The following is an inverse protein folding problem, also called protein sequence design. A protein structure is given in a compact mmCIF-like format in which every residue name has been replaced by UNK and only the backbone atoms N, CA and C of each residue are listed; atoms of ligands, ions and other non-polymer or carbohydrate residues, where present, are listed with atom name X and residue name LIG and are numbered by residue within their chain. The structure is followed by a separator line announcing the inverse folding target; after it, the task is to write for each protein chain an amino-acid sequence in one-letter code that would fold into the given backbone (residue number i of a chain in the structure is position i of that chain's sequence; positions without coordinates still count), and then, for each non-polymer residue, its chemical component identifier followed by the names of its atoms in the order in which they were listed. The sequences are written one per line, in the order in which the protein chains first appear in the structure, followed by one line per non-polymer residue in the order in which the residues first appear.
data_IF_213961598896
#
_entry.id   IF_213961598896
#
_cell.length_a   1.000
_cell.length_b   1.000
_cell.length_c   1.000
_cell.angle_alpha   90.00
_cell.angle_beta   90.00
_cell.angle_gamma   90.00
#
_symmetry.space_group_name_H-M   'P 1'
#
loop_
_entity.id
_entity.type
_entity.pdbx_description
1 polymer ?
#
# COMPACT_ATOMS: atom_id res chain seq x y z
N UNK A 1 15.80 5.87 -32.81
CA UNK A 1 15.19 4.80 -32.06
C UNK A 1 14.05 5.08 -32.47
N UNK A 2 13.02 3.83 -32.40
CA UNK A 2 11.71 4.38 -33.53
C UNK A 2 10.49 4.83 -32.66
N UNK A 3 9.55 5.82 -32.62
CA UNK A 3 8.34 5.58 -31.68
C UNK A 3 7.85 4.59 -30.83
N UNK A 4 7.61 3.60 -31.65
CA UNK A 4 7.24 2.25 -30.81
C UNK A 4 8.21 1.46 -29.46
N UNK A 5 9.02 1.73 -29.81
CA UNK A 5 10.20 1.46 -28.52
C UNK A 5 10.26 1.78 -26.95
N UNK A 6 10.05 3.17 -27.38
CA UNK A 6 10.58 4.37 -26.17
C UNK A 6 9.40 4.22 -25.10
N UNK A 7 8.12 3.53 -24.95
CA UNK A 7 7.17 3.12 -24.08
C UNK A 7 7.99 2.41 -23.27
N UNK A 8 7.96 1.23 -23.71
CA UNK A 8 8.77 -0.15 -23.52
C UNK A 8 10.10 -0.27 -22.33
N UNK A 9 10.50 0.99 -23.15
CA UNK A 9 12.25 1.09 -21.89
C UNK A 9 11.81 1.94 -20.68
N UNK A 10 10.90 2.46 -20.97
CA UNK A 10 10.20 3.39 -19.30
C UNK A 10 9.42 2.44 -18.87
N UNK A 11 8.53 1.96 -19.31
CA UNK A 11 7.98 1.18 -18.22
C UNK A 11 9.18 -0.37 -17.25
N UNK A 12 9.98 -0.81 -18.47
CA UNK A 12 10.84 -1.61 -18.10
C UNK A 12 11.89 -0.64 -17.13
N UNK A 13 12.26 -0.02 -17.53
CA UNK A 13 13.45 1.29 -16.58
C UNK A 13 12.54 1.59 -14.75
N UNK A 14 11.58 1.58 -14.61
CA UNK A 14 10.56 2.31 -14.21
C UNK A 14 10.35 0.70 -12.89
N UNK A 15 10.49 -0.24 -13.61
CA UNK A 15 10.36 -1.33 -13.05
C UNK A 15 11.51 -1.98 -12.60
N UNK A 16 12.52 -1.87 -13.20
CA UNK A 16 14.06 -1.85 -12.50
C UNK A 16 14.77 -1.26 -11.83
N UNK A 17 14.14 0.15 -11.59
CA UNK A 17 14.83 0.82 -10.35
C UNK A 17 13.53 0.90 -9.21
N UNK A 18 12.37 0.04 -9.39
CA UNK A 18 11.74 -0.47 -8.09
C UNK A 18 12.39 -1.49 -7.78
N UNK A 19 13.14 -2.77 -8.39
CA UNK A 19 13.35 -3.72 -7.87
C UNK A 19 14.91 -3.46 -7.35
N UNK A 20 15.61 -2.58 -7.38
CA UNK A 20 16.90 -2.14 -6.41
C UNK A 20 16.39 -2.06 -4.77
N UNK A 21 17.57 -3.04 -4.33
CA UNK A 21 16.68 -3.16 -2.89
C UNK A 21 15.50 -3.51 -2.58
N UNK A 22 14.51 -3.82 -3.20
CA UNK A 22 13.26 -4.28 -3.12
C UNK A 22 13.03 -5.60 -1.25
N UNK A 23 14.15 -5.95 -1.33
CA UNK A 23 13.61 -7.25 -0.05
C UNK A 23 14.48 -6.57 1.33
N UNK A 24 14.92 -5.30 1.10
CA UNK A 24 15.78 -5.13 2.61
C UNK A 24 14.67 -4.75 3.55
N UNK A 25 13.61 -3.87 3.06
CA UNK A 25 12.69 -2.83 3.98
C UNK A 25 12.47 -4.08 4.55
N UNK A 26 11.93 -3.99 6.13
CA UNK A 26 11.45 -4.64 7.14
C UNK A 26 10.18 -4.70 6.66
N UNK A 27 9.78 -6.14 6.90
CA UNK A 27 8.06 -6.10 6.56
C UNK A 27 7.16 -5.25 7.80
N UNK A 28 5.93 -4.77 7.62
CA UNK A 28 5.26 -4.39 8.26
C UNK A 28 4.06 -4.43 8.47
N UNK A 29 3.32 -4.14 9.46
CA UNK A 29 1.59 -4.71 9.66
C UNK A 29 1.24 -4.89 8.57
N UNK A 30 1.55 -3.98 7.65
CA UNK A 30 -0.18 -4.33 6.17
C UNK A 30 0.39 -5.39 5.47
N UNK A 31 1.45 -5.29 5.26
CA UNK A 31 2.31 -6.78 4.85
C UNK A 31 2.44 -7.89 5.41
N UNK A 32 2.09 -8.07 6.72
CA UNK A 32 1.81 -9.05 7.48
C UNK A 32 0.50 -9.64 7.72
N UNK A 33 -0.62 -8.52 7.27
CA UNK A 33 -1.70 -8.68 6.91
C UNK A 33 -2.23 -9.42 5.47
N UNK A 34 -1.12 -8.92 4.45
CA UNK A 34 -1.35 -9.24 3.70
C UNK A 34 -0.79 -11.35 3.40
N UNK A 35 0.25 -11.86 3.81
CA UNK A 35 0.57 -12.86 4.38
C UNK A 35 -0.20 -13.65 4.95
N UNK A 36 -0.99 -12.94 6.01
CA UNK A 36 -1.56 -14.06 6.79
C UNK A 36 -2.99 -14.26 6.29
N UNK A 37 -3.27 -13.24 5.34
CA UNK A 37 -4.68 -13.37 4.36
C UNK A 37 -4.37 -14.38 3.50
N UNK A 38 -3.29 -14.30 2.49
CA UNK A 38 -2.88 -15.08 1.24
C UNK A 38 -2.40 -16.48 1.46
N UNK A 39 -1.34 -16.50 2.78
CA UNK A 39 -0.92 -17.70 3.09
C UNK A 39 -1.98 -19.02 3.56
N UNK A 40 -2.96 -18.66 3.55
CA UNK A 40 -3.97 -19.62 4.19
C UNK A 40 -4.65 -20.22 3.11
N UNK A 41 -5.25 -21.44 3.38
CA UNK A 41 -6.12 -22.04 1.88
C UNK A 41 -7.39 -21.13 1.95
N UNK A 42 -7.79 -21.53 0.63
CA UNK A 42 -8.90 -20.20 -0.47
C UNK A 42 -9.99 -20.53 0.32
N UNK A 43 -10.34 -21.76 0.89
CA UNK A 43 -11.46 -21.82 1.80
C UNK A 43 -11.72 -20.85 2.98
N UNK A 44 -10.37 -20.79 4.11
CA UNK A 44 -10.16 -19.84 4.99
C UNK A 44 -9.99 -18.86 4.41
N UNK A 45 -9.37 -18.14 3.48
CA UNK A 45 -9.73 -16.98 2.89
C UNK A 45 -10.69 -16.40 2.80
N UNK A 46 -11.33 -17.36 1.78
CA UNK A 46 -12.73 -16.64 1.76
C UNK A 46 -13.73 -16.32 2.78
N UNK A 47 -13.54 -17.24 3.41
CA UNK A 47 -14.15 -16.96 5.35
C UNK A 47 -13.58 -15.64 5.59
N UNK A 48 -12.67 -15.06 5.80
CA UNK A 48 -12.03 -14.21 6.31
C UNK A 48 -12.25 -13.01 5.63
N UNK A 49 -12.28 -12.96 4.59
CA UNK A 49 -12.72 -11.86 3.46
C UNK A 49 -14.81 -11.27 3.75
N UNK A 50 -15.11 -12.44 4.39
CA UNK A 50 -16.70 -12.08 5.31
C UNK A 50 -16.71 -11.30 6.31
N UNK A 51 -15.73 -11.57 6.68
CA UNK A 51 -15.41 -10.65 8.38
C UNK A 51 -14.91 -9.85 8.83
N UNK A 52 -13.36 -9.57 7.57
CA UNK A 52 -12.51 -8.58 8.15
C UNK A 52 -11.88 -8.23 6.49
N UNK A 53 -11.49 -7.70 6.57
CA UNK A 53 -11.08 -6.84 5.19
C UNK A 53 -11.33 -7.14 3.64
N UNK A 54 -12.70 -6.83 3.50
CA UNK A 54 -13.30 -7.31 2.34
C UNK A 54 -12.84 -6.61 1.03
N UNK A 55 -12.43 -5.17 1.38
CA UNK A 55 -12.52 -3.93 0.54
C UNK A 55 -10.83 -4.78 0.01
N UNK A 56 -9.62 -5.73 0.86
CA UNK A 56 -8.62 -5.90 -0.15
C UNK A 56 -9.11 -7.34 -0.46
N UNK A 57 -9.93 -7.84 -0.49
CA UNK A 57 -10.26 -9.56 -1.18
C UNK A 57 -9.90 -9.84 -2.10
N UNK A 58 -9.85 -9.22 -3.57
CA UNK A 58 -8.90 -9.22 -4.50
C UNK A 58 -7.93 -9.32 -4.56
N UNK A 59 -7.14 -8.49 -3.93
CA UNK A 59 -5.64 -8.44 -3.93
C UNK A 59 -5.02 -9.54 -3.44
N UNK A 60 -5.76 -10.09 -1.87
CA UNK A 60 -5.46 -11.28 -1.41
C UNK A 60 -5.51 -12.51 -1.84
N UNK A 61 -6.51 -12.35 -2.70
CA UNK A 61 -6.53 -13.82 -3.77
C UNK A 61 -5.64 -13.82 -4.99
N UNK A 62 -5.42 -12.44 -5.47
CA UNK A 62 -4.23 -12.34 -6.31
C UNK A 62 -2.82 -13.13 -5.52
N UNK A 63 -2.71 -12.11 -4.18
CA UNK A 63 -1.33 -12.83 -3.63
C UNK A 63 -1.17 -14.05 -3.36
N UNK A 64 -2.58 -14.92 -2.57
CA UNK A 64 -2.12 -16.21 -2.68
C UNK A 64 -1.84 -17.38 -3.99
N UNK A 65 -1.79 -16.64 -4.76
CA UNK A 65 -1.63 -17.55 -6.21
C UNK A 65 -0.60 -17.09 -6.28
N UNK A 66 -0.44 -15.99 -6.09
CA UNK A 66 1.14 -15.05 -6.46
C UNK A 66 2.05 -15.86 -5.42
N UNK A 67 2.00 -16.11 -4.10
CA UNK A 67 3.01 -16.45 -3.06
C UNK A 67 2.75 -18.04 -3.06
N UNK A 68 1.99 -18.67 -3.58
CA UNK A 68 1.78 -20.43 -3.88
C UNK A 68 3.06 -20.65 -4.82
N UNK A 69 3.14 -19.82 -5.80
CA UNK A 69 3.90 -20.32 -6.88
C UNK A 69 5.78 -19.48 -6.55
N UNK A 70 5.54 -18.03 -5.85
CA UNK A 70 6.89 -17.44 -5.71
C UNK A 70 7.29 -17.12 -4.44
N UNK A 71 6.52 -17.83 -2.91
CA UNK A 71 6.60 -18.09 -1.92
C UNK A 71 6.49 -16.23 -1.35
N UNK A 72 6.49 -16.08 0.01
CA UNK A 72 6.27 -14.91 0.73
C UNK A 72 7.38 -14.22 1.15
N UNK A 73 8.79 -14.37 0.78
CA UNK A 73 9.85 -13.51 0.71
C UNK A 73 9.90 -11.83 0.34
N UNK A 74 10.35 -11.08 1.15
CA UNK A 74 10.04 -9.40 0.90
C UNK A 74 10.41 -9.11 -0.16
N UNK A 75 11.11 -10.07 -1.03
CA UNK A 75 11.77 -9.74 -2.56
C UNK A 75 10.25 -9.88 -3.27
N UNK A 76 9.66 -11.65 -3.23
CA UNK A 76 8.93 -11.61 -3.58
C UNK A 76 7.37 -11.33 -3.17
N UNK A 77 7.19 -11.15 -2.45
CA UNK A 77 5.99 -10.73 -1.91
C UNK A 77 5.46 -8.86 -2.31
N UNK A 78 6.58 -7.92 -2.88
CA UNK A 78 6.50 -6.82 -3.31
C UNK A 78 7.19 -6.94 -4.81
N UNK A 79 7.55 -7.76 -5.53
CA UNK A 79 7.67 -8.07 -6.92
C UNK A 79 6.28 -7.65 -7.63
N UNK A 80 5.50 -7.74 -7.69
CA UNK A 80 4.00 -7.39 -8.37
C UNK A 80 3.16 -5.84 -8.11
N UNK A 81 3.73 -4.84 -7.12
CA UNK A 81 4.07 -4.07 -6.74
C UNK A 81 5.27 -2.77 -7.71
N UNK A 82 6.31 -3.55 -7.53
CA UNK A 82 7.52 -2.53 -8.47
C UNK A 82 7.15 -2.98 -9.87
N UNK A 83 6.25 -3.99 -10.27
CA UNK A 83 5.79 -4.63 -11.83
C UNK A 83 4.51 -3.58 -12.22
N UNK A 84 3.28 -3.18 -11.45
CA UNK A 84 2.66 -2.30 -11.75
C UNK A 84 3.08 -0.58 -11.88
N UNK A 85 3.82 -0.56 -11.37
CA UNK A 85 4.84 1.00 -11.34
C UNK A 85 5.49 0.85 -12.66
N UNK A 86 5.80 -0.03 -13.41
CA UNK A 86 6.66 -0.09 -14.60
C UNK A 86 5.02 -0.07 -15.64
N UNK A 87 4.67 -0.99 -15.48
CA UNK A 87 3.17 -0.89 -16.05
C UNK A 87 2.54 0.73 -15.88
N UNK A 88 1.96 1.01 -15.00
CA UNK A 88 1.47 2.33 -14.89
C UNK A 88 2.20 3.72 -15.86
N UNK A 89 3.74 3.42 -15.57
CA UNK A 89 4.65 4.77 -16.61
C UNK A 89 3.82 4.44 -18.05
N UNK A 90 4.46 3.14 -17.86
CA UNK A 90 3.97 2.49 -19.72
C UNK A 90 2.60 3.03 -20.01
N UNK A 91 1.81 2.92 -19.26
CA UNK A 91 0.13 3.35 -19.61
C UNK A 91 0.28 4.82 -19.51
N UNK A 92 0.50 5.96 -18.34
CA UNK A 92 0.82 6.85 -18.68
C UNK A 92 1.46 7.28 -19.41
N UNK A 93 2.38 7.39 -20.10
CA UNK A 93 3.32 7.71 -21.49
C UNK A 93 1.86 7.36 -22.70
N UNK A 94 1.53 6.81 -22.79
CA UNK A 94 -0.26 6.12 -23.85
C UNK A 94 -0.92 7.76 -23.73
N UNK A 95 -1.27 7.53 -22.68
CA UNK A 95 -2.52 8.37 -21.64
C UNK A 95 -2.31 9.84 -22.26
N UNK A 96 -0.69 10.27 -21.91
CA UNK A 96 -0.33 11.25 -22.49
C UNK A 96 -0.31 11.58 -23.94
N UNK A 97 -0.11 10.35 -24.80
CA UNK A 97 -0.33 10.75 -26.13
C UNK A 97 -1.57 10.78 -26.53
N UNK A 98 -2.61 10.37 -26.26
CA UNK A 98 -3.34 10.23 -26.47
C UNK A 98 -4.65 11.74 -26.11
N UNK A 99 -3.98 12.22 -24.79
CA UNK A 99 -4.00 13.75 -24.54
C UNK A 99 -3.60 14.62 -25.28
N UNK A 100 -3.26 14.36 -26.55
CA UNK A 100 -2.43 15.40 -27.46
C UNK A 100 -1.09 15.83 -27.02
N UNK A 101 -0.55 15.34 -26.04
CA UNK A 101 0.72 16.08 -25.41
C UNK A 101 1.65 15.46 -26.47
N UNK A 102 2.64 16.04 -26.42
CA UNK A 102 3.88 16.15 -27.16
C UNK A 102 4.94 14.54 -26.41
N UNK A 103 5.55 14.18 -27.13
CA UNK A 103 6.46 13.23 -27.01
C UNK A 103 7.29 13.06 -25.56
N UNK A 104 7.76 14.11 -25.55
CA UNK A 104 8.60 14.85 -24.33
C UNK A 104 7.90 14.80 -23.40
N UNK A 105 7.21 15.67 -23.26
CA UNK A 105 5.63 15.68 -22.58
C UNK A 105 5.32 13.98 -21.89
N UNK A 106 5.32 13.16 -22.63
CA UNK A 106 4.62 12.18 -21.93
C UNK A 106 5.86 11.14 -21.74
N UNK A 107 7.14 11.23 -21.90
CA UNK A 107 8.04 10.72 -21.19
C UNK A 107 8.38 11.85 -20.27
N UNK A 108 8.22 12.56 -19.82
CA UNK A 108 8.41 13.62 -18.52
C UNK A 108 7.41 13.07 -17.09
N UNK A 109 6.01 12.48 -18.02
CA UNK A 109 5.20 12.64 -17.46
C UNK A 109 5.33 11.41 -16.77
N UNK A 110 6.00 10.09 -17.37
CA UNK A 110 6.09 8.64 -17.28
C UNK A 110 7.63 8.64 -16.24
N UNK A 111 8.51 10.00 -16.27
CA UNK A 111 10.01 9.51 -15.45
C UNK A 111 9.53 10.60 -14.26
N UNK A 112 9.05 11.37 -13.99
CA UNK A 112 7.99 12.18 -13.14
C UNK A 112 7.29 11.42 -12.26
N UNK A 113 6.40 10.52 -12.53
CA UNK A 113 5.64 9.31 -12.09
C UNK A 113 6.38 8.23 -10.96
N UNK A 114 7.41 8.04 -11.97
CA UNK A 114 8.21 6.95 -11.14
C UNK A 114 8.85 7.78 -10.01
N UNK A 115 9.48 9.03 -10.39
CA UNK A 115 10.23 9.47 -9.42
C UNK A 115 9.37 10.31 -7.67
N UNK A 116 8.32 10.35 -8.53
CA UNK A 116 6.98 10.89 -6.78
C UNK A 116 7.50 9.83 -6.00
N UNK A 117 7.69 10.42 -4.43
CA UNK A 117 7.48 9.80 -3.50
C UNK A 117 6.83 8.54 -3.00
N UNK A 118 5.65 9.16 -3.82
CA UNK A 118 4.83 8.32 -3.31
C UNK A 118 4.57 6.65 -4.08
N UNK A 119 4.94 6.95 -5.29
CA UNK A 119 5.40 5.91 -6.49
C UNK A 119 6.49 4.88 -5.39
N UNK A 120 7.53 5.33 -5.13
CA UNK A 120 8.44 4.95 -4.48
C UNK A 120 8.01 4.01 -3.69
N UNK A 121 6.71 4.46 -2.63
CA UNK A 121 6.60 3.44 -1.49
C UNK A 121 5.36 2.45 -2.33
N UNK A 122 4.41 2.99 -3.04
CA UNK A 122 3.35 1.99 -3.44
C UNK A 122 4.17 1.13 -4.16
N UNK A 123 4.97 1.13 -4.78
CA UNK A 123 6.07 -0.24 -5.49
C UNK A 123 6.60 -0.65 -4.81
N UNK A 124 7.15 -0.56 -3.24
CA UNK A 124 7.85 -1.33 -2.33
C UNK A 124 7.08 -1.69 -1.25
N UNK A 125 5.50 -2.28 -1.42
CA UNK A 125 4.59 -2.63 -0.76
C UNK A 125 3.79 -3.57 -1.30
N UNK A 126 3.67 -4.77 -0.39
CA UNK A 126 2.86 -5.97 -0.54
C UNK A 126 1.47 -5.30 -0.46
N UNK A 127 0.95 -4.01 -0.88
CA UNK A 127 -0.59 -3.55 -0.86
C UNK A 127 -1.24 -2.72 -2.39
N UNK A 128 -2.37 -2.85 -2.45
CA UNK A 128 -2.99 -2.81 -3.69
C UNK A 128 -3.05 -1.32 -4.45
N UNK A 129 -2.18 -0.39 -3.17
CA UNK A 129 -1.93 0.79 -4.09
C UNK A 129 -1.14 0.70 -5.52
N UNK A 130 -0.50 0.44 -5.51
CA UNK A 130 0.31 0.59 -7.34
C UNK A 130 -0.51 -0.25 -8.27
N UNK A 131 -1.29 -1.61 -7.90
CA UNK A 131 -2.06 -2.23 -8.85
C UNK A 131 -3.09 -1.48 -8.91
N UNK A 132 -4.02 -0.67 -7.87
CA UNK A 132 -5.06 0.55 -7.87
C UNK A 132 -4.59 1.63 -8.71
N UNK A 133 -3.33 2.15 -8.55
CA UNK A 133 -2.92 3.39 -9.70
C UNK A 133 -2.68 2.75 -10.80
N UNK A 134 -2.54 1.73 -11.55
CA UNK A 134 -2.04 1.21 -12.66
C UNK A 134 -3.67 1.13 -13.38
N UNK A 135 -4.69 0.14 -12.75
CA UNK A 135 -5.92 0.28 -12.95
C UNK A 135 -7.08 1.35 -12.82
N UNK A 136 -6.27 2.75 -12.71
CA UNK A 136 -6.78 4.07 -12.72
C UNK A 136 -6.72 4.58 -13.84
N UNK A 137 -5.05 5.05 -14.35
CA UNK A 137 -4.54 5.21 -15.65
C UNK A 137 -5.38 4.43 -16.77
N UNK A 138 -5.06 3.05 -16.64
CA UNK A 138 -5.75 2.19 -17.37
C UNK A 138 -7.26 2.61 -17.36
N UNK A 139 -8.13 3.29 -16.81
CA UNK A 139 -9.76 3.78 -16.67
C UNK A 139 -9.57 4.79 -17.42
N UNK A 140 -8.87 5.54 -16.99
CA UNK A 140 -8.81 6.93 -17.88
C UNK A 140 -8.04 7.20 -19.44
N UNK A 141 -7.78 5.56 -19.36
CA UNK A 141 -6.98 5.60 -20.85
C UNK A 141 -8.36 4.85 -21.44
N UNK A 142 -9.52 3.75 -20.88
CA UNK A 142 -9.89 3.74 -21.86
C UNK A 142 -11.33 4.66 -22.21
N UNK A 143 -11.31 5.45 -21.00
CA UNK A 143 -12.32 6.60 -20.89
C UNK A 143 -12.02 7.74 -22.43
N UNK A 144 -10.89 7.79 -22.55
CA UNK A 144 -10.49 8.62 -23.60
C UNK A 144 -10.90 7.72 -25.07
N UNK A 145 -10.28 6.86 -24.77
CA UNK A 145 -10.31 5.52 -26.22
C UNK A 145 -11.97 5.39 -26.51
N UNK A 146 -13.14 5.78 -25.23
CA UNK A 146 -14.37 5.29 -25.56
C UNK A 146 -14.94 5.99 -25.84
N UNK A 147 -14.65 7.68 -25.52
CA UNK A 147 -14.92 9.10 -26.13
C UNK A 147 -14.13 9.41 -27.72
N UNK A 148 -13.65 8.21 -28.03
CA UNK A 148 -12.93 8.69 -29.79
C UNK A 148 -14.17 8.11 -30.81
N UNK A 149 -14.99 7.59 -30.19
CA UNK A 149 -16.10 6.91 -31.48
C UNK A 149 -17.72 6.94 -30.40
N UNK A 150 -18.56 7.83 -31.69
CA UNK A 150 -20.02 7.46 -31.52
C UNK A 150 -21.07 6.53 -30.69
N UNK A 151 -20.57 5.13 -31.38
CA UNK A 151 -21.56 4.00 -31.19
C UNK A 151 -21.19 2.26 -30.69
N UNK A 152 -19.26 2.67 -30.47
CA UNK A 152 -18.84 1.37 -29.91
C UNK A 152 -19.08 1.11 -28.22
N UNK A 153 -20.05 0.39 -27.96
CA UNK A 153 -20.22 0.01 -26.27
C UNK A 153 -19.23 -1.13 -26.09
N UNK A 154 -18.32 -1.62 -26.66
CA UNK A 154 -17.35 -2.23 -26.25
C UNK A 154 -16.24 -1.90 -25.45
N UNK A 155 -16.12 -0.66 -25.52
CA UNK A 155 -15.46 0.49 -25.30
C UNK A 155 -15.97 0.69 -23.62
N UNK A 156 -17.15 0.67 -23.70
CA UNK A 156 -17.75 0.83 -22.14
C UNK A 156 -17.76 0.20 -21.90
N UNK A 157 -18.35 -1.34 -22.16
CA UNK A 157 -17.79 -2.39 -21.61
C UNK A 157 -16.51 -2.70 -20.95
N UNK A 158 -15.34 -2.28 -21.35
CA UNK A 158 -14.10 -2.59 -21.24
C UNK A 158 -13.97 -1.26 -20.00
N UNK A 159 -15.26 -0.05 -20.19
CA UNK A 159 -14.58 0.83 -18.49
C UNK A 159 -15.86 0.44 -17.64
N UNK A 160 -16.42 -0.48 -17.75
CA UNK A 160 -17.31 -1.04 -16.70
C UNK A 160 -16.61 -2.12 -16.19
N UNK A 161 -15.85 -2.87 -16.88
CA UNK A 161 -14.88 -3.92 -16.76
C UNK A 161 -14.17 -3.31 -15.99
N UNK A 162 -13.10 -2.45 -15.70
CA UNK A 162 -11.79 -1.64 -15.61
C UNK A 162 -12.35 -1.01 -14.38
N UNK A 163 -13.34 -0.83 -14.36
CA UNK A 163 -13.97 0.49 -12.74
C UNK A 163 -13.83 -0.57 -11.91
N UNK A 164 -15.26 -1.69 -12.10
CA UNK A 164 -15.44 -3.18 -11.17
C UNK A 164 -14.04 -3.29 -10.74
N UNK A 165 -13.17 -3.97 -11.59
CA UNK A 165 -11.72 -4.10 -11.14
C UNK A 165 -11.13 -3.28 -10.17
N UNK A 166 -11.16 -2.14 -10.54
CA UNK A 166 -10.58 -0.91 -9.56
C UNK A 166 -11.23 -0.76 -8.28
N UNK A 167 -12.70 -1.17 -8.13
CA UNK A 167 -13.30 -0.74 -6.57
C UNK A 167 -13.41 -1.90 -6.18
N UNK A 168 -12.96 -3.12 -6.72
CA UNK A 168 -12.72 -4.63 -5.82
C UNK A 168 -11.40 -4.59 -5.49
N UNK A 169 -10.40 -3.60 -6.04
CA UNK A 169 -8.64 -3.71 -6.05
C UNK A 169 -9.42 -2.72 -4.74
N UNK A 170 -9.84 -1.46 -4.56
CA UNK A 170 -9.81 -0.30 -3.58
C UNK A 170 -10.89 0.44 -4.02
N UNK A 171 -11.90 0.28 -2.76
CA UNK A 171 -13.02 0.89 -2.60
C UNK A 171 -12.93 2.61 -2.77
N UNK A 172 -11.98 2.97 -2.33
CA UNK A 172 -11.98 4.85 -2.37
C UNK A 172 -11.77 4.91 -4.40
N UNK A 173 -11.00 4.00 -4.84
CA UNK A 173 -10.72 4.36 -6.31
C UNK A 173 -12.05 5.29 -6.98
N UNK A 174 -13.14 4.43 -6.69
CA UNK A 174 -14.36 4.83 -6.72
C UNK A 174 -14.86 6.57 -6.49
N UNK A 175 -14.09 7.18 -6.16
CA UNK A 175 -13.59 8.40 -6.61
C UNK A 175 -13.78 9.17 -7.47
N UNK A 176 -12.75 8.95 -8.09
CA UNK A 176 -12.35 8.76 -9.58
C UNK A 176 -14.16 9.41 -10.70
N UNK A 177 -15.13 8.59 -10.36
CA UNK A 177 -16.36 9.35 -10.89
C UNK A 177 -16.65 10.10 -10.89
N UNK A 178 -16.75 10.95 -10.21
CA UNK A 178 -16.86 12.53 -9.61
C UNK A 178 -16.46 13.42 -10.73
N UNK A 179 -14.53 13.35 -10.88
CA UNK A 179 -13.68 13.92 -12.10
C UNK A 179 -14.25 14.00 -12.89
N UNK A 180 -14.62 12.46 -13.57
CA UNK A 180 -15.06 11.90 -15.08
C UNK A 180 -16.84 12.65 -15.02
N UNK A 181 -17.38 12.53 -14.22
CA UNK A 181 -18.89 12.98 -14.24
C UNK A 181 -18.75 14.21 -14.85
N UNK A 182 -18.11 14.96 -13.90
CA UNK A 182 -17.72 16.75 -14.03
C UNK A 182 -17.40 16.66 -15.60
N UNK A 183 -16.34 16.12 -15.97
CA UNK A 183 -15.91 16.34 -17.33
C UNK A 183 -16.61 16.04 -18.51
N UNK A 184 -17.76 14.92 -18.62
CA UNK A 184 -18.41 14.66 -19.34
C UNK A 184 -19.46 15.69 -19.57
N UNK A 185 -19.79 16.01 -18.50
CA UNK A 185 -20.79 17.31 -18.29
C UNK A 185 -20.39 18.82 -19.00
N UNK A 186 -19.23 18.79 -18.48
CA UNK A 186 -18.98 20.15 -19.09
C UNK A 186 -18.15 19.96 -20.68
N UNK A 187 -17.97 19.02 -21.23
CA UNK A 187 -17.15 18.78 -22.20
C UNK A 187 -17.63 17.65 -23.53
N UNK A 188 -18.65 17.05 -23.12
CA UNK A 188 -18.98 15.48 -23.59
C UNK A 188 -20.11 15.21 -23.22
N UNK A 189 -21.16 16.10 -22.93
CA UNK A 189 -22.59 15.58 -22.27
C UNK A 189 -23.24 14.65 -23.29
N UNK A 190 -23.02 14.75 -24.83
CA UNK A 190 -23.66 13.60 -25.40
C UNK A 190 -23.26 11.95 -24.78
N UNK A 191 -22.27 11.98 -24.24
CA UNK A 191 -21.29 10.23 -23.91
C UNK A 191 -22.16 10.28 -22.36
N UNK A 192 -22.80 11.26 -21.40
CA UNK A 192 -22.82 10.71 -20.43
C UNK A 192 -23.66 10.03 -19.82
N UNK A 193 -24.61 9.59 -20.87
CA UNK A 193 -25.90 8.55 -20.34
C UNK A 193 -24.87 7.45 -20.80
N UNK A 194 -23.75 7.00 -21.51
CA UNK A 194 -23.28 5.89 -21.53
C UNK A 194 -22.26 5.78 -20.91
N UNK A 195 -21.98 6.67 -20.22
CA UNK A 195 -21.21 6.74 -18.85
C UNK A 195 -22.02 6.11 -17.98
N UNK A 196 -23.28 7.16 -17.37
CA UNK A 196 -24.02 6.34 -16.51
C UNK A 196 -24.68 4.94 -16.50
N UNK A 197 -24.75 4.66 -17.42
CA UNK A 197 -25.44 2.68 -17.70
C UNK A 197 -23.66 2.55 -17.35
N UNK A 198 -22.47 2.95 -17.81
CA UNK A 198 -20.97 1.50 -17.93
C UNK A 198 -20.79 1.94 -16.07
N UNK A 199 -21.00 3.18 -15.55
CA UNK A 199 -20.89 3.12 -13.67
C UNK A 199 -21.84 2.26 -13.17
N UNK A 200 -23.17 2.63 -13.82
CA UNK A 200 -24.28 1.41 -12.98
C UNK A 200 -24.26 0.21 -13.24
N UNK A 201 -23.49 -0.24 -14.50
CA UNK A 201 -23.04 -2.08 -14.48
C UNK A 201 -21.76 -1.96 -13.41
N UNK A 202 -20.68 -0.86 -13.65
CA UNK A 202 -19.66 -1.37 -12.53
C UNK A 202 -19.95 -1.38 -10.97
N UNK A 203 -21.10 -0.35 -10.45
CA UNK A 203 -21.57 -0.35 -8.77
C UNK A 203 -22.26 -1.98 -8.74
N UNK A 204 -23.35 -2.50 -9.81
CA UNK A 204 -23.92 -3.78 -9.31
C UNK A 204 -22.92 -4.87 -9.51
N UNK A 205 -21.79 -4.84 -10.42
CA UNK A 205 -20.97 -5.97 -10.66
C UNK A 205 -19.95 -5.84 -9.19
N UNK A 206 -20.08 -5.00 -8.72
CA UNK A 206 -19.11 -4.35 -7.66
C UNK A 206 -20.22 -4.26 -6.39
N UNK A 207 -21.22 -4.80 -6.31
CA UNK A 207 -22.31 -4.44 -4.80
C UNK A 207 -21.77 -5.69 -4.16
N UNK A 208 -20.80 -7.00 -4.01
CA UNK A 208 -20.89 -7.61 -3.08
C UNK A 208 -19.45 -6.74 -2.15
N UNK A 209 -18.71 -6.28 -2.93
CA UNK A 209 -17.51 -5.43 -1.66
C UNK A 209 -17.77 -4.28 -1.36
N UNK A 210 -18.86 -3.54 -2.01
CA UNK A 210 -19.70 -2.32 -0.99
C UNK A 210 -20.04 -2.78 -0.18
N UNK A 211 -20.86 -3.96 -0.20
CA UNK A 211 -21.69 -3.81 0.97
C UNK A 211 -21.01 -4.83 1.97
N UNK A 212 -20.11 -5.27 2.13
CA UNK A 212 -19.04 -5.78 2.95
C UNK A 212 -18.56 -4.96 3.21
N UNK A 213 -17.83 -4.09 2.34
CA UNK A 213 -16.79 -2.77 2.65
C UNK A 213 -18.04 -1.57 3.95
N UNK A 214 -19.03 -1.93 3.69
CA UNK A 214 -19.87 -0.84 4.43
C UNK A 214 -20.14 -1.40 6.17
N UNK A 215 -20.70 -2.60 5.93
CA UNK A 215 -20.53 -3.73 7.08
C UNK A 215 -19.70 -3.81 7.87
N UNK A 216 -18.05 -3.68 7.04
CA UNK A 216 -17.05 -3.67 7.84
C UNK A 216 -16.20 -2.46 8.28
N UNK A 217 -16.88 -1.19 8.13
CA UNK A 217 -16.78 0.50 7.95
C UNK A 217 -15.66 0.41 9.81
N UNK A 218 -16.38 0.28 10.69
CA UNK A 218 -15.84 0.02 11.82
C UNK A 218 -14.30 -0.32 11.83
N UNK A 219 -13.39 -0.92 10.93
CA UNK A 219 -12.45 -1.06 10.81
C UNK A 219 -11.05 0.19 10.63
N UNK A 220 -12.10 0.97 9.96
CA UNK A 220 -11.19 2.30 9.80
C UNK A 220 -11.26 3.34 11.27
N UNK A 221 -12.04 3.06 12.23
CA UNK A 221 -12.43 3.66 13.57
C UNK A 221 -10.88 4.06 14.04
N UNK A 222 -9.67 3.60 13.77
CA UNK A 222 -8.66 4.12 14.30
C UNK A 222 -7.87 5.65 13.10
N UNK A 223 -9.02 6.02 12.34
CA UNK A 223 -8.20 6.82 11.69
C UNK A 223 -9.25 8.14 12.57
N UNK A 224 -8.44 9.39 12.74
CA UNK A 224 -8.72 10.27 13.98
C UNK A 224 -9.36 11.62 13.02
N UNK A 225 -10.38 12.59 13.71
CA UNK A 225 -10.65 13.67 12.47
C UNK A 225 -9.75 14.65 13.03
N UNK A 226 -8.94 15.54 12.21
CA UNK A 226 -8.26 17.10 11.78
C UNK A 226 -8.78 18.00 11.20
N UNK A 227 -8.02 19.86 12.15
CA UNK A 227 -8.49 20.45 11.32
C UNK A 227 -7.93 20.08 10.03
N UNK A 228 -8.91 21.08 9.06
CA UNK A 228 -9.12 21.55 7.84
C UNK A 228 -7.13 21.98 7.74
N UNK A 229 -6.64 22.70 8.31
CA UNK A 229 -5.28 23.11 7.78
C UNK A 229 -4.05 21.62 7.55
N UNK A 230 -4.38 21.12 8.38
CA UNK A 230 -4.15 19.71 8.45
C UNK A 230 -4.32 18.85 7.50
N UNK A 231 -5.60 18.78 7.38
CA UNK A 231 -5.97 17.79 5.63
C UNK A 231 -5.37 18.82 4.67
N UNK A 232 -5.42 20.09 4.42
CA UNK A 232 -4.86 20.58 3.10
C UNK A 232 -3.40 20.22 3.12
N UNK A 233 -2.59 20.42 3.85
CA UNK A 233 -1.25 19.93 4.43
C UNK A 233 -0.98 18.67 3.78
N UNK A 234 -1.69 17.59 4.32
CA UNK A 234 -1.34 16.62 4.06
C UNK A 234 -1.66 16.38 2.24
N UNK A 235 -2.68 16.87 1.98
CA UNK A 235 -3.31 16.66 0.35
C UNK A 235 -2.28 17.11 -0.08
N UNK A 236 -1.84 18.47 0.06
CA UNK A 236 -0.76 18.97 -0.93
C UNK A 236 0.35 18.56 -0.97
N UNK A 237 1.17 17.84 0.44
CA UNK A 237 2.69 17.45 0.64
C UNK A 237 2.61 16.46 1.09
N UNK A 238 1.77 15.39 1.56
CA UNK A 238 1.96 14.19 2.20
C UNK A 238 1.51 13.46 1.01
N UNK A 239 0.35 13.49 0.45
CA UNK A 239 -0.60 12.73 -0.93
C UNK A 239 0.46 12.31 -2.08
N UNK A 240 1.06 12.72 -2.46
CA UNK A 240 2.07 12.70 -3.51
C UNK A 240 3.64 12.64 -3.49
N UNK A 241 4.16 13.53 -2.53
CA UNK A 241 5.26 13.67 -2.27
C UNK A 241 5.64 12.75 -0.91
N UNK A 242 4.63 12.46 -0.44
CA UNK A 242 5.35 11.75 1.30
C UNK A 242 5.85 12.99 2.08
N UNK A 243 5.49 13.86 2.20
CA UNK A 243 6.15 15.01 2.97
C UNK A 243 7.74 15.73 2.86
N UNK A 244 7.97 15.30 1.62
CA UNK A 244 9.39 15.78 0.72
C UNK A 244 9.00 17.10 0.37
N UNK A 245 8.53 18.42 1.03
CA UNK A 245 8.00 19.78 0.99
C UNK A 245 8.93 20.16 -0.21
N UNK A 246 10.00 20.20 -0.08
CA UNK A 246 10.97 21.08 -0.85
C UNK A 246 10.30 20.84 -2.42
N UNK A 247 10.08 19.26 -2.74
CA UNK A 247 9.92 18.49 -4.07
C UNK A 247 8.46 18.83 -4.50
N UNK A 248 7.57 19.17 -3.44
CA UNK A 248 6.07 19.46 -3.26
C UNK A 248 5.46 21.12 -4.03
N UNK A 249 6.63 21.75 -3.05
CA UNK A 249 6.88 23.32 -4.15
C UNK A 249 6.96 23.92 -5.10
N UNK A 250 8.34 22.51 -6.03
CA UNK A 250 8.53 22.82 -7.24
C UNK A 250 7.42 21.68 -8.13
N UNK A 251 6.81 20.55 -7.57
CA UNK A 251 5.74 20.41 -8.30
C UNK A 251 4.68 20.81 -8.28
N UNK A 252 4.04 21.60 -6.75
CA UNK A 252 3.09 22.31 -7.10
C UNK A 252 3.14 23.47 -8.25
N UNK A 253 4.23 24.57 -8.16
CA UNK A 253 4.30 25.24 -9.03
C UNK A 253 4.02 24.64 -10.46
N UNK A 254 4.78 23.70 -10.84
CA UNK A 254 4.48 23.10 -11.90
C UNK A 254 2.91 23.07 -12.48
N UNK A 255 2.54 22.82 -11.35
CA UNK A 255 0.99 21.76 -11.65
C UNK A 255 0.14 23.32 -12.48
N UNK A 256 0.52 24.08 -10.86
CA UNK A 256 -0.36 25.57 -11.07
C UNK A 256 0.16 26.10 -12.69
N UNK A 257 1.46 26.17 -12.89
CA UNK A 257 1.95 26.79 -13.93
C UNK A 257 1.13 25.88 -15.60
N UNK A 258 0.40 24.34 -15.37
CA UNK A 258 -0.23 24.08 -16.37
C UNK A 258 -1.49 23.66 -16.28
N UNK A 259 -2.24 24.41 -15.16
CA UNK A 259 -3.79 24.58 -14.98
C UNK A 259 -3.59 26.32 -15.65
N UNK A 260 -2.63 27.00 -15.34
CA UNK A 260 -3.13 28.72 -16.23
C UNK A 260 -2.34 28.72 -17.73
N UNK A 261 -1.92 27.52 -18.21
CA UNK A 261 -1.47 26.98 -19.61
C UNK A 261 -2.62 26.27 -19.83
N UNK A 262 -3.40 26.51 -19.56
CA UNK A 262 -4.86 25.44 -19.76
C UNK A 262 -4.75 23.98 -20.13
N UNK A 263 -4.04 23.08 -19.54
CA UNK A 263 -3.80 21.61 -19.10
C UNK A 263 -5.47 21.07 -19.16
N UNK A 264 -5.76 19.98 -19.37
CA UNK A 264 -7.17 19.45 -19.75
C UNK A 264 -7.92 19.23 -18.17
N UNK A 265 -8.88 19.67 -18.64
CA UNK A 265 -10.00 19.69 -17.72
C UNK A 265 -10.16 18.13 -16.65
N UNK A 266 -9.76 17.14 -17.53
CA UNK A 266 -9.87 15.92 -17.15
C UNK A 266 -8.95 15.66 -15.83
N UNK A 267 -7.63 16.39 -16.63
CA UNK A 267 -6.19 15.61 -15.70
C UNK A 267 -6.53 16.98 -14.55
N UNK A 268 -6.76 18.01 -14.39
CA UNK A 268 -7.20 18.91 -12.84
C UNK A 268 -8.38 18.14 -12.10
N UNK A 269 -9.10 17.75 -12.55
CA UNK A 269 -10.08 17.66 -11.89
C UNK A 269 -9.86 15.94 -11.36
N UNK A 270 -9.36 15.26 -12.08
CA UNK A 270 -8.87 13.65 -11.51
C UNK A 270 -7.43 13.98 -10.16
N UNK A 271 -6.41 15.20 -10.56
CA UNK A 271 -5.59 15.64 -9.33
C UNK A 271 -6.47 15.94 -7.66
N UNK A 272 -7.48 16.67 -8.55
CA UNK A 272 -7.31 17.72 -7.06
C UNK A 272 -9.21 17.37 -6.54
N UNK A 273 -10.00 16.69 -7.23
CA UNK A 273 -11.56 16.48 -6.90
C UNK A 273 -11.76 15.13 -5.78
N UNK A 274 -11.07 14.07 -6.24
CA UNK A 274 -10.39 12.75 -4.96
C UNK A 274 -10.34 13.43 -3.79
N UNK A 275 -9.05 14.08 -3.50
CA UNK A 275 -8.45 14.59 -2.16
C UNK A 275 -9.50 15.81 -1.64
N UNK A 276 -10.37 16.67 -2.92
CA UNK A 276 -11.44 17.82 -1.99
C UNK A 276 -12.52 17.09 -1.36
N UNK A 277 -13.12 15.76 -2.28
CA UNK A 277 -14.07 15.00 -1.73
C UNK A 277 -13.86 14.40 -0.38
N UNK A 278 -12.51 13.43 -0.12
CA UNK A 278 -12.15 12.72 0.87
C UNK A 278 -11.83 13.58 1.89
N UNK A 279 -11.43 14.69 1.63
CA UNK A 279 -11.79 16.09 2.81
C UNK A 279 -13.05 16.29 3.29
N UNK A 280 -14.28 16.22 2.35
CA UNK A 280 -15.31 17.00 2.70
C UNK A 280 -16.15 15.62 3.44
N UNK A 281 -15.95 14.47 3.22
CA UNK A 281 -16.44 13.48 3.94
C UNK A 281 -15.79 13.45 4.86
N UNK A 282 -14.37 13.63 5.40
CA UNK A 282 -14.06 13.66 6.75
C UNK A 282 -14.15 14.64 7.69
N UNK A 283 -14.89 15.79 7.17
CA UNK A 283 -14.88 16.73 8.00
C UNK A 283 -16.49 16.78 8.24
N UNK A 284 -17.32 16.42 7.38
CA UNK A 284 -18.91 16.42 7.64
C UNK A 284 -19.55 15.12 8.24
N UNK A 285 -18.62 14.01 8.22
CA UNK A 285 -18.89 12.42 8.27
C UNK A 285 -18.13 11.90 9.60
N UNK A 286 -17.38 10.57 8.87
CA UNK A 286 -16.43 10.35 9.43
C UNK A 286 -15.26 10.45 8.93
N UNK A 287 -14.23 10.67 9.78
CA UNK A 287 -12.64 10.55 9.09
C UNK A 287 -12.04 9.18 8.71
N UNK A 288 -12.28 9.87 7.14
CA UNK A 288 -11.83 8.71 5.59
C UNK A 288 -10.41 8.98 5.24
N UNK A 289 -10.18 10.40 5.49
CA UNK A 289 -8.07 10.85 4.88
C UNK A 289 -7.68 10.16 5.30
N UNK A 290 -6.71 9.38 4.84
CA UNK A 290 -5.54 9.00 4.93
C UNK A 290 -4.70 9.12 3.81
N UNK A 291 -3.82 10.02 3.45
CA UNK A 291 -2.90 10.33 2.20
C UNK A 291 -2.51 9.13 0.99
N UNK A 292 -2.16 7.72 1.51
CA UNK A 292 -1.95 6.84 0.75
C UNK A 292 -3.30 5.97 0.32
N UNK A 293 -4.59 6.32 0.88
CA UNK A 293 -5.94 5.99 -0.13
C UNK A 293 -5.82 6.75 -1.53
N UNK A 294 -5.32 7.85 -2.02
CA UNK A 294 -5.23 8.68 -2.72
C UNK A 294 -4.44 8.33 -3.62
N UNK A 295 -3.35 7.40 -3.77
CA UNK A 295 -2.20 6.85 -4.65
C UNK A 295 -2.19 6.96 -5.98
N UNK A 296 -3.79 6.98 -6.31
CA UNK A 296 -4.37 6.78 -7.60
C UNK A 296 -4.72 7.75 -8.23
N UNK A 297 -4.02 9.21 -7.99
CA UNK A 297 -4.29 10.72 -8.31
C UNK A 297 -2.94 10.51 -8.32
N UNK A 298 -1.72 10.00 -7.97
CA UNK A 298 -0.23 10.25 -8.26
C UNK A 298 0.19 10.55 -10.26
N UNK A 299 -0.98 9.56 -11.17
CA UNK A 299 -0.85 9.65 -12.25
C UNK A 299 -0.94 10.49 -12.87
N UNK A 300 -1.87 11.25 -12.57
CA UNK A 300 -3.03 12.81 -12.55
C UNK A 300 -1.56 14.02 -12.02
N UNK A 301 -0.93 14.15 -11.16
CA UNK A 301 -0.14 15.12 -10.69
C UNK A 301 1.66 14.81 -11.71
N UNK A 302 1.84 13.53 -11.76
CA UNK A 302 2.87 13.61 -12.73
C UNK A 302 2.05 14.57 -14.55
N UNK A 303 1.08 14.11 -14.34
CA UNK A 303 0.82 14.77 -16.01
C UNK A 303 0.84 15.81 -16.01
N UNK A 304 0.32 17.02 -14.73
CA UNK A 304 0.37 18.14 -14.49
C UNK A 304 1.64 18.43 -14.53
N UNK A 305 2.82 18.30 -13.59
CA UNK A 305 4.11 18.21 -13.58
C UNK A 305 4.77 18.52 -15.33
N UNK A 306 4.52 17.32 -16.15
CA UNK A 306 4.87 17.60 -17.06
C UNK A 306 4.26 18.33 -17.99
N UNK A 307 3.18 18.53 -18.10
CA UNK A 307 2.47 20.14 -18.49
C UNK A 307 3.29 21.44 -18.66
N UNK A 308 3.38 21.24 -17.32
CA UNK A 308 3.98 22.40 -16.83
C UNK A 308 5.04 22.40 -17.48
N UNK A 309 6.10 21.65 -16.94
CA UNK A 309 7.63 21.44 -17.63
C UNK A 309 7.74 21.88 -19.05
N UNK A 310 6.75 21.44 -19.81
CA UNK A 310 7.03 21.56 -21.23
C UNK A 310 5.79 22.83 -21.89
N UNK A 311 5.93 23.64 -21.10
CA UNK A 311 5.35 25.18 -21.49
C UNK A 311 6.58 26.00 -20.93
N UNK A 312 7.79 25.71 -20.45
CA UNK A 312 8.81 26.24 -20.19
C UNK A 312 9.64 26.83 -21.79
N UNK A 313 10.07 27.94 -21.44
CA UNK A 313 10.27 28.77 -22.71
C UNK A 313 11.60 28.24 -23.48
N UNK A 314 12.35 27.77 -22.44
CA UNK A 314 14.17 27.55 -23.19
C UNK A 314 14.00 25.99 -22.18
N UNK A 315 14.47 25.00 -23.64
CA UNK A 315 14.63 23.74 -23.10
C UNK A 315 15.99 23.64 -22.05
N UNK A 316 16.86 24.17 -21.68
CA UNK A 316 17.60 23.72 -21.12
C UNK A 316 17.57 23.84 -19.71
N UNK A 317 16.27 25.01 -19.54
CA UNK A 317 15.81 25.25 -18.07
C UNK A 317 14.59 23.88 -18.17
N UNK A 318 14.02 23.80 -18.62
CA UNK A 318 13.41 22.14 -18.66
C UNK A 318 13.93 20.75 -18.29
N UNK A 319 14.87 20.74 -19.14
CA UNK A 319 15.86 19.59 -18.15
C UNK A 319 16.62 19.92 -16.84
N UNK A 320 16.81 21.27 -16.60
CA UNK A 320 17.31 21.55 -15.43
C UNK A 320 16.29 21.61 -14.14
N UNK A 321 15.14 21.83 -14.24
CA UNK A 321 14.26 21.89 -13.28
C UNK A 321 13.44 20.03 -13.56
N UNK A 322 13.65 19.11 -14.74
CA UNK A 322 13.45 17.88 -14.32
C UNK A 322 14.54 17.50 -13.61
N UNK A 323 15.70 17.53 -13.74
CA UNK A 323 16.91 17.23 -12.90
C UNK A 323 16.89 17.04 -11.52
N UNK A 324 16.52 18.74 -11.45
CA UNK A 324 16.23 19.42 -10.29
C UNK A 324 15.20 18.59 -9.26
N UNK A 325 14.04 18.15 -10.15
CA UNK A 325 13.08 17.22 -9.32
C UNK A 325 13.25 15.78 -9.29
N UNK A 326 14.29 15.58 -9.42
CA UNK A 326 14.66 13.81 -9.52
C UNK A 326 15.99 14.10 -8.85
N UNK A 327 16.28 15.16 -8.21
CA UNK A 327 17.48 15.06 -7.00
C UNK A 327 16.72 15.25 -6.16
N UNK A 328 15.79 15.89 -5.71
CA UNK A 328 14.63 15.93 -4.81
C UNK A 328 13.90 14.99 -4.37
N UNK A 329 14.03 14.01 -5.48
CA UNK A 329 13.29 12.57 -5.33
C UNK A 329 14.07 11.68 -4.54
N UNK A 330 15.49 11.77 -4.79
CA UNK A 330 16.34 10.92 -4.45
C UNK A 330 16.57 10.46 -3.20
N UNK A 331 16.09 11.43 -2.14
CA UNK A 331 16.35 11.25 -0.88
C UNK A 331 15.18 10.32 -0.26
N UNK A 332 14.13 10.44 -0.76
CA UNK A 332 12.88 9.46 -0.34
C UNK A 332 13.16 8.38 -1.36
N UNK A 333 13.69 7.93 -2.47
CA UNK A 333 13.54 6.77 -2.79
C UNK A 333 14.71 5.71 -2.22
N UNK A 334 15.60 6.30 -1.67
CA UNK A 334 17.10 5.89 -0.85
C UNK A 334 16.17 5.48 0.77
N UNK A 335 15.52 6.09 1.12
CA UNK A 335 15.24 6.16 2.51
C UNK A 335 13.93 4.91 2.60
N UNK A 336 13.22 4.83 1.14
CA UNK A 336 12.20 3.84 1.44
C UNK A 336 12.64 2.28 0.81
N UNK A 337 14.21 2.03 0.95
CA UNK A 337 15.07 1.26 0.69
C UNK A 337 16.24 0.78 1.82
N UNK A 338 15.56 1.32 3.09
CA UNK A 338 16.66 1.41 4.21
C UNK A 338 15.44 0.05 5.18
N UNK A 339 16.65 -0.81 5.63
CA UNK A 339 15.80 -1.83 6.68
C UNK A 339 14.82 -1.01 6.97
N UNK A 340 15.02 0.01 8.07
CA UNK A 340 13.60 0.35 8.48
C UNK A 340 12.91 1.38 7.97
N UNK A 341 12.96 1.20 6.78
CA UNK A 341 11.77 2.25 5.95
C UNK A 341 10.21 2.68 6.53
N UNK A 342 10.02 1.15 6.76
CA UNK A 342 9.07 1.28 7.38
C UNK A 342 8.28 1.51 8.92
N UNK A 343 9.13 1.44 9.48
CA UNK A 343 8.93 1.88 11.23
C UNK A 343 9.20 0.49 11.37
N UNK A 344 9.71 -0.60 11.74
CA UNK A 344 9.59 -1.66 11.29
C UNK A 344 11.05 -2.52 11.52
N UNK A 345 11.29 -3.02 12.89
CA UNK A 345 12.93 -3.68 12.81
C UNK A 345 12.47 -5.35 12.93
N UNK A 346 11.31 -5.51 12.55
CA UNK A 346 11.16 -7.37 12.69
C UNK A 346 12.09 -8.19 12.03
N UNK A 347 12.49 -7.65 10.87
CA UNK A 347 13.71 -9.15 10.34
C UNK A 347 14.61 -9.03 11.20
N UNK A 348 15.38 -8.11 12.09
CA UNK A 348 16.28 -8.03 12.93
C UNK A 348 15.97 -8.77 14.38
N UNK A 349 14.67 -8.91 14.59
CA UNK A 349 14.13 -9.63 15.50
C UNK A 349 13.66 -10.88 15.31
N UNK A 350 13.30 -11.24 14.30
CA UNK A 350 13.02 -12.60 13.98
C UNK A 350 14.72 -12.76 13.70
N UNK A 351 15.78 -12.44 13.05
CA UNK A 351 16.60 -13.36 12.86
C UNK A 351 17.20 -13.40 14.28
N UNK A 352 17.40 -12.19 15.35
CA UNK A 352 17.66 -12.72 16.52
C UNK A 352 16.89 -14.27 17.35
N UNK A 353 15.36 -14.36 17.29
CA UNK A 353 15.01 -15.27 17.57
C UNK A 353 15.72 -17.02 17.17
N UNK A 354 16.16 -16.51 15.62
CA UNK A 354 16.61 -17.79 14.97
C UNK A 354 17.73 -18.10 15.55
N UNK A 355 18.99 -16.91 15.71
CA UNK A 355 20.15 -17.41 15.80
C UNK A 355 20.41 -17.79 17.46
N UNK A 356 19.38 -17.16 18.38
CA UNK A 356 19.68 -17.66 20.03
C UNK A 356 18.32 -19.12 20.10
N UNK A 357 17.81 -19.18 19.19
CA UNK A 357 16.93 -20.57 19.87
C UNK A 357 17.21 -21.87 18.76
N UNK A 358 16.46 -22.47 19.43
CA UNK A 358 16.40 -24.14 18.37
C UNK A 358 14.95 -24.49 18.25
N UNK A 359 14.84 -25.54 17.69
CA UNK A 359 13.81 -26.21 17.16
C UNK A 359 12.99 -27.00 18.12
N UNK A 360 12.01 -26.93 19.01
CA UNK A 360 11.11 -27.13 20.25
C UNK A 360 11.66 -26.19 21.14
N UNK A 361 12.22 -25.56 21.47
CA UNK A 361 12.34 -24.07 21.92
C UNK A 361 11.42 -23.43 22.30
N UNK A 362 10.82 -23.09 23.69
CA UNK A 362 9.27 -22.18 23.72
C UNK A 362 9.44 -20.32 23.64
N UNK A 363 8.21 -20.35 23.17
CA UNK A 363 7.96 -18.73 22.32
C UNK A 363 6.99 -18.32 23.98
N UNK A 364 7.36 -17.43 24.57
CA UNK A 364 6.30 -16.54 25.24
C UNK A 364 5.99 -15.30 24.50
N UNK A 365 4.53 -14.70 24.35
CA UNK A 365 4.06 -13.54 24.37
C UNK A 365 2.94 -12.72 25.50
N UNK A 366 3.88 -12.20 25.98
CA UNK A 366 3.01 -11.59 27.39
C UNK A 366 1.79 -10.83 26.97
N UNK A 367 0.74 -11.33 26.87
CA UNK A 367 -0.28 -10.87 27.08
C UNK A 367 -1.28 -9.95 26.09
N UNK A 368 -1.51 -10.76 24.81
CA UNK A 368 -1.99 -10.71 23.97
C UNK A 368 -3.19 -9.81 23.70
N UNK A 369 -3.56 -8.90 24.62
CA UNK A 369 -4.85 -8.10 24.34
C UNK A 369 -4.08 -6.77 23.97
N UNK A 370 -3.19 -6.35 24.46
CA UNK A 370 -2.59 -5.21 24.00
C UNK A 370 -2.02 -5.28 22.36
N UNK A 371 -2.15 -3.52 22.07
CA UNK A 371 -2.12 -3.43 20.88
C UNK A 371 -0.04 -3.58 20.44
N UNK A 372 0.49 -3.52 21.03
CA UNK A 372 2.16 -3.83 20.81
C UNK A 372 2.01 -5.17 20.81
N UNK A 373 1.48 -6.07 21.17
CA UNK A 373 1.72 -7.66 21.09
C UNK A 373 0.71 -7.99 19.87
N UNK A 374 -0.40 -7.63 19.25
CA UNK A 374 -0.92 -7.76 17.94
C UNK A 374 0.19 -7.40 16.76
N UNK A 375 1.25 -6.48 17.14
CA UNK A 375 2.70 -6.06 16.42
C UNK A 375 3.26 -7.52 16.22
N UNK A 376 3.50 -7.92 17.80
CA UNK A 376 4.52 -9.24 17.42
C UNK A 376 3.39 -10.20 16.94
N UNK A 377 2.52 -10.62 16.81
CA UNK A 377 1.77 -11.74 16.07
C UNK A 377 2.13 -11.32 14.68
N UNK A 378 1.48 -10.19 14.03
CA UNK A 378 1.91 -10.36 13.19
C UNK A 378 3.57 -9.98 12.71
N UNK A 379 4.70 -10.08 13.51
CA UNK A 379 5.65 -10.09 13.14
C UNK A 379 5.79 -11.67 12.69
N UNK A 380 5.26 -12.64 13.59
CA UNK A 380 5.60 -14.25 13.68
C UNK A 380 4.87 -14.64 12.26
N UNK A 381 3.71 -13.86 11.88
CA UNK A 381 3.10 -14.44 10.69
C UNK A 381 3.78 -13.79 9.66
N UNK A 382 4.46 -12.58 9.39
CA UNK A 382 5.56 -12.18 8.82
C UNK A 382 6.79 -12.81 8.09
N UNK A 383 7.52 -13.67 9.15
CA UNK A 383 8.87 -13.93 9.46
C UNK A 383 8.95 -15.35 9.63
N UNK A 384 7.61 -16.45 9.62
CA UNK A 384 7.04 -17.62 9.98
C UNK A 384 8.28 -18.41 9.76
N UNK A 385 9.13 -18.45 8.58
CA UNK A 385 10.53 -19.09 8.60
C UNK A 385 11.40 -19.29 9.62
N UNK A 386 11.79 -18.44 9.96
CA UNK A 386 12.71 -17.95 11.58
C UNK A 386 11.94 -18.81 12.46
N UNK A 387 10.64 -18.91 12.56
CA UNK A 387 10.06 -18.85 13.80
C UNK A 387 9.35 -20.40 13.90
N UNK A 388 9.98 -21.10 12.88
CA UNK A 388 9.37 -22.32 12.48
C UNK A 388 10.02 -23.75 12.99
N UNK A 389 9.72 -24.30 13.71
CA UNK A 389 9.75 -25.02 14.92
C UNK A 389 9.59 -24.88 15.98
N UNK A 390 9.47 -23.61 17.06
CA UNK A 390 9.60 -23.25 18.23
C UNK A 390 7.96 -23.68 18.30
N UNK A 391 8.02 -23.81 19.96
CA UNK A 391 6.70 -23.77 20.54
C UNK A 391 6.35 -22.63 20.82
N UNK A 392 4.95 -21.78 20.16
CA UNK A 392 4.48 -21.18 20.52
C UNK A 392 3.40 -21.43 21.90
N UNK A 393 3.93 -21.12 23.37
CA UNK A 393 3.27 -21.33 24.08
C UNK A 393 2.38 -20.87 24.56
N UNK A 394 1.83 -19.61 24.13
CA UNK A 394 0.60 -18.67 24.22
C UNK A 394 -0.30 -19.29 22.84
N UNK A 395 -0.48 -20.08 21.77
CA UNK A 395 -0.62 -19.82 20.92
C UNK A 395 -2.08 -21.04 20.79
N UNK A 396 -3.57 -20.51 20.88
CA UNK A 396 -4.82 -21.73 21.16
C UNK A 396 -5.01 -21.76 19.70
N UNK A 397 -4.97 -20.97 19.01
CA UNK A 397 -5.88 -21.58 17.04
C UNK A 397 -4.74 -20.24 16.62
N UNK A 398 -4.58 -21.07 15.47
CA UNK A 398 -3.41 -20.28 14.51
C UNK A 398 -4.66 -19.50 13.61
N UNK A 399 -3.95 -18.46 12.90
CA UNK A 399 -4.31 -17.07 12.26
C UNK A 399 -5.34 -17.95 11.22
N UNK A 400 -4.69 -18.86 10.21
CA UNK A 400 -5.63 -19.41 9.67
C UNK A 400 -6.57 -20.73 9.63
N UNK A 401 -6.80 -20.75 10.99
CA UNK A 401 -7.89 -21.67 11.79
C UNK A 401 -8.80 -20.96 11.90
N UNK A 402 -8.60 -19.59 12.15
CA UNK A 402 -9.74 -18.34 12.90
C UNK A 402 -10.07 -17.62 11.67
N UNK A 403 -11.23 -16.63 11.93
CA UNK A 403 -11.61 -15.89 10.89
C UNK A 403 -10.99 -14.58 11.27
N UNK A 404 -10.03 -14.33 11.24
CA UNK A 404 -8.92 -13.16 11.84
C UNK A 404 -7.63 -13.59 11.43
N UNK A 405 -7.32 -11.91 11.12
CA UNK A 405 -5.43 -11.85 10.77
C UNK A 405 -4.62 -12.26 11.96
N UNK A 406 -4.84 -12.56 13.03
CA UNK A 406 -4.45 -12.47 14.48
C UNK A 406 -4.16 -14.16 15.13
N UNK A 407 -3.74 -14.78 15.55
CA UNK A 407 -3.85 -15.85 16.23
C UNK A 407 -4.81 -15.93 17.17
N UNK A 408 -5.58 -16.50 18.25
CA UNK A 408 -6.40 -17.02 19.43
C UNK A 408 -4.94 -17.54 20.25
N UNK A 409 -4.98 -16.45 21.84
CA UNK A 409 -4.07 -16.83 22.58
C UNK A 409 -4.64 -16.96 23.90
N UNK A 410 -3.82 -18.14 24.50
CA UNK A 410 -4.06 -17.73 25.84
C UNK A 410 -3.42 -16.75 26.79
N UNK A 411 -4.12 -16.32 28.27
CA UNK A 411 -3.13 -15.76 29.23
C UNK A 411 -1.72 -16.33 29.14
N UNK A 412 -0.94 -16.07 29.51
CA UNK A 412 0.70 -16.28 29.80
C UNK A 412 0.68 -17.06 31.01
N UNK A 413 0.05 -16.49 31.92
CA UNK A 413 -0.06 -17.87 33.34
C UNK A 413 -0.66 -19.19 33.41
N UNK A 414 -1.69 -18.99 32.11
CA UNK A 414 -2.23 -20.29 31.96
C UNK A 414 -1.28 -21.27 30.96
N UNK A 415 0.22 -21.09 30.48
CA UNK A 415 0.51 -21.73 29.85
C UNK A 415 1.65 -22.66 30.64
N UNK A 416 1.31 -24.07 29.99
CA UNK A 416 1.87 -25.12 30.21
C UNK A 416 3.47 -24.89 30.11
N UNK A 417 4.60 -25.74 31.02
CA UNK A 417 5.62 -25.64 30.84
C UNK A 417 6.32 -26.61 29.24
N UNK A 418 6.92 -26.02 28.61
CA UNK A 418 7.13 -26.66 27.85
C UNK A 418 8.64 -27.69 28.28
N UNK A 419 9.23 -28.78 27.46
CA UNK A 419 9.83 -29.73 27.54
C UNK A 419 11.33 -29.23 27.01
N UNK A 420 11.57 -27.93 26.54
CA UNK A 420 12.84 -27.92 26.12
C UNK A 420 13.58 -26.88 27.41
N UNK A 421 14.98 -26.66 27.65
CA UNK A 421 16.02 -25.83 27.92
C UNK A 421 15.37 -24.63 28.13
N UNK A 422 15.45 -24.46 27.16
CA UNK A 422 15.27 -22.73 27.00
C UNK A 422 13.69 -22.09 26.32
N UNK A 423 13.52 -21.04 26.68
CA UNK A 423 12.03 -19.85 26.39
C UNK A 423 12.50 -18.44 26.18
N UNK A 424 11.64 -18.00 25.30
CA UNK A 424 12.12 -16.60 24.82
C UNK A 424 11.03 -16.24 25.07
N UNK A 425 11.31 -15.20 25.44
CA UNK A 425 10.00 -13.92 25.75
C UNK A 425 10.04 -12.80 25.51
N UNK A 426 8.95 -12.75 24.64
CA UNK A 426 8.89 -11.38 23.41
C UNK A 426 7.95 -10.25 23.96
N UNK A 427 8.35 -9.32 23.90
CA UNK A 427 7.90 -8.27 25.09
C UNK A 427 8.14 -7.18 24.39
N UNK A 428 7.11 -6.23 24.63
CA UNK A 428 7.49 -4.53 24.30
C UNK A 428 8.06 -3.72 25.95
N UNK A 429 9.43 -3.56 25.14
CA UNK A 429 9.87 -2.78 25.80
C UNK A 429 9.54 -1.47 26.97
N UNK A 430 8.38 -0.77 25.75
CA UNK A 430 7.67 0.72 26.23
C UNK A 430 7.01 0.22 27.63
N UNK A 431 6.70 -1.40 27.71
CA UNK A 431 6.01 -1.63 29.02
C UNK A 431 6.41 -2.38 30.38
N UNK A 432 8.01 -1.59 30.13
CA UNK A 432 8.84 -2.44 31.09
C UNK A 432 9.11 -3.96 31.24
N UNK A 433 9.54 -4.27 31.81
CA UNK A 433 10.36 -5.47 32.14
C UNK A 433 9.00 -6.02 32.55
N UNK A 434 8.30 -7.55 31.83
CA UNK A 434 7.21 -8.47 32.39
C UNK A 434 7.61 -8.00 34.06
N UNK A 435 6.54 -8.30 34.85
CA UNK A 435 6.71 -8.45 36.00
C UNK A 435 6.74 -9.80 36.32
N UNK A 436 7.51 -10.20 37.59
CA UNK A 436 7.32 -11.85 37.78
C UNK A 436 6.02 -12.26 38.13
N UNK A 437 5.03 -11.69 38.42
CA UNK A 437 3.55 -11.69 38.55
C UNK A 437 2.99 -12.01 37.45
N UNK A 438 3.61 -11.35 35.95
CA UNK A 438 2.69 -11.50 34.66
C UNK A 438 3.43 -12.34 33.96
N UNK A 439 4.30 -13.31 34.49
CA UNK A 439 4.57 -14.45 33.49
C UNK A 439 4.35 -15.75 34.90
N UNK A 440 3.94 -17.03 33.79
CA UNK A 440 3.81 -18.31 34.60
C UNK A 440 5.10 -18.62 36.07
N UNK A 441 3.98 -19.53 36.68
CA UNK A 441 5.15 -19.68 38.11
C UNK A 441 6.33 -20.55 37.74
N UNK A 442 6.05 -21.79 36.69
CA UNK A 442 7.01 -22.58 36.28
C UNK A 442 8.04 -22.02 35.89
N UNK A 443 8.05 -20.77 34.74
CA UNK A 443 9.18 -19.93 34.57
C UNK A 443 9.99 -19.37 35.55
N UNK A 444 10.02 -18.96 36.56
CA UNK A 444 10.44 -18.21 37.86
C UNK A 444 11.35 -18.96 38.21
N UNK A 445 10.51 -20.17 38.54
CA UNK A 445 10.93 -21.38 39.60
C UNK A 445 11.78 -22.10 39.03
N UNK A 446 12.04 -22.57 37.62
CA UNK A 446 12.51 -23.54 36.99
C UNK A 446 13.64 -23.28 35.79
N UNK A 447 13.38 -21.67 35.41
CA UNK A 447 14.52 -20.88 34.31
C UNK A 447 15.06 -20.01 35.17
N UNK A 448 16.08 -19.38 34.56
CA UNK A 448 16.70 -18.04 35.22
C UNK A 448 17.28 -17.58 33.38
N UNK A 449 17.07 -15.69 33.83
CA UNK A 449 16.96 -14.80 32.62
C UNK A 449 18.50 -14.81 32.17
N UNK A 450 19.01 -15.47 30.82
CA UNK A 450 20.41 -15.21 31.09
C UNK A 450 20.38 -14.00 29.81
N UNK A 451 20.17 -13.57 29.05
CA UNK A 451 20.49 -12.63 28.32
C UNK A 451 18.85 -11.83 28.19
N UNK A 452 19.07 -10.44 27.71
CA UNK A 452 18.20 -10.00 27.07
C UNK A 452 18.70 -9.19 26.03
N UNK A 453 17.79 -9.13 24.54
CA UNK A 453 18.29 -8.87 23.80
C UNK A 453 17.01 -7.14 23.74
N UNK A 454 17.50 -6.14 23.45
CA UNK A 454 17.00 -4.85 22.90
C UNK A 454 16.84 -4.46 22.23
N UNK A 455 15.36 -4.30 21.55
CA UNK A 455 15.11 -3.41 20.11
C UNK A 455 14.35 -2.06 20.52
N UNK A 456 13.95 -1.55 19.29
CA UNK A 456 13.21 -0.05 19.49
C UNK A 456 11.61 -0.87 19.74
N UNK A 457 11.39 -1.31 19.48
CA UNK A 457 9.62 -1.65 19.56
C UNK A 457 9.68 -3.19 20.16
N UNK A 458 10.63 -3.93 20.35
CA UNK A 458 10.54 -5.81 20.79
C UNK A 458 12.30 -5.64 21.60
N UNK A 459 11.43 -6.52 22.97
CA UNK A 459 12.40 -6.86 23.68
C UNK A 459 12.51 -8.31 23.70
N UNK A 460 13.50 -9.43 23.56
CA UNK A 460 13.75 -10.80 23.59
C UNK A 460 14.26 -10.99 24.80
N UNK A 461 13.43 -11.92 26.09
CA UNK A 461 14.46 -12.41 27.12
C UNK A 461 14.46 -13.59 26.87
N UNK A 462 16.11 -13.99 27.08
CA UNK A 462 15.85 -15.04 26.94
C UNK A 462 16.23 -15.97 28.43
N UNK A 463 15.44 -16.94 28.53
CA UNK A 463 15.53 -17.94 29.70
C UNK A 463 15.95 -19.33 29.74
N UNK A 464 16.86 -19.73 30.62
CA UNK A 464 16.95 -21.51 30.36
C UNK A 464 16.72 -21.64 31.93
N UNK A 465 16.99 -22.91 31.55
CA UNK A 465 16.57 -24.06 32.79
C UNK A 465 17.71 -24.54 33.55
N UNK A 466 17.18 -24.03 34.94
CA UNK A 466 18.24 -23.89 35.69
C UNK A 466 18.33 -25.82 36.23
N UNK A 467 19.86 -25.86 36.36
CA UNK A 467 20.27 -26.89 36.26
C UNK A 467 20.21 -28.01 37.84
#
# INVERSE_FOLDING_TARGET
MSLRVRPYIRGVSGFALMLWNLGVPSLWQDEAATIGAANRPIDSLWQLVQNIDAVHGLYYAFMHFWGSLFGFSPFALRFPSAFFVGLSAFLLFHLALKLRLSTNAATWASVVFIAMPRTHLAGSEARSNALTATLVIALILVLVWALEGDRNWLRWFAFTGVLSLSIYTFLFSALILVPIGIYLVASHRGQFMKFSVATMGAIVLSAPVIIFGYQERGQVGWIYAKPLTEYLWESLVAVDYNRAWPMAVLGLGLCILAIVRKASLLVVLWATVPSALLIAVSLCFEPYFVDHYLTFTTGATALLIAIGLSTLAIRPVQWLVLALFLALSLPSFMQSREPMAKGTEWARVAAAVNDNSSRGDGLLLPDATSKANRAIDLMIVAYEPEFKGRIDLTLMTKPADSNRLFGIRSKVLNTMEPASNKVLVLSDPQLGEPSKTSLPAWLNDKFSAKRALKFETIQITIFERIK
#
